data_IF_609363641415
#
_entry.id   IF_609363641415
#
_cell.length_a   1.000
_cell.length_b   1.000
_cell.length_c   1.000
_cell.angle_alpha   90.00
_cell.angle_beta   90.00
_cell.angle_gamma   90.00
#
_symmetry.space_group_name_H-M   'P 1'
#
loop_
_entity.id
_entity.type
_entity.pdbx_description
1 polymer ?
#
# COMPACT_ATOMS: atom_id res chain seq x y z
N UNK A 1 -10.60 -40.60 -7.50
CA UNK A 1 -9.04 -39.95 -7.23
C UNK A 1 -8.58 -39.29 -7.45
N UNK A 2 -8.47 -38.84 -9.10
CA UNK A 2 -7.31 -37.90 -10.06
C UNK A 2 -8.35 -36.63 -9.47
N UNK A 3 -9.11 -36.38 -9.01
CA UNK A 3 -9.17 -34.98 -8.62
C UNK A 3 -9.00 -34.65 -7.01
N UNK A 4 -9.22 -35.38 -6.51
CA UNK A 4 -8.25 -35.28 -5.04
C UNK A 4 -6.73 -35.03 -5.03
N UNK A 5 -5.82 -35.66 -6.05
CA UNK A 5 -4.89 -35.87 -6.21
C UNK A 5 -4.62 -34.53 -7.16
N UNK A 6 -4.91 -33.82 -8.02
CA UNK A 6 -4.83 -32.95 -8.26
C UNK A 6 -4.75 -31.11 -6.93
N UNK A 7 -5.59 -31.32 -6.29
CA UNK A 7 -6.41 -30.43 -4.85
C UNK A 7 -4.98 -30.87 -3.93
N UNK A 8 -4.44 -31.77 -4.01
CA UNK A 8 -3.57 -31.90 -3.10
C UNK A 8 -2.48 -31.61 -3.38
N UNK A 9 -1.86 -31.53 -4.61
CA UNK A 9 -0.46 -31.16 -5.61
C UNK A 9 -0.76 -29.63 -5.77
N UNK A 10 -1.88 -29.12 -6.01
CA UNK A 10 -2.12 -27.57 -5.82
C UNK A 10 -1.37 -26.64 -4.12
N UNK A 11 -1.68 -27.50 -3.21
CA UNK A 11 -1.71 -27.32 -2.00
C UNK A 11 -0.07 -27.64 -1.63
N UNK A 12 0.71 -28.06 -2.43
CA UNK A 12 1.87 -28.58 -2.02
C UNK A 12 2.85 -27.76 -3.28
N UNK A 13 2.01 -26.93 -3.79
CA UNK A 13 3.07 -25.67 -4.34
C UNK A 13 2.94 -24.07 -3.70
N UNK A 14 2.36 -24.47 -2.75
CA UNK A 14 2.83 -23.25 -1.47
C UNK A 14 4.49 -22.84 -1.19
N UNK A 15 4.99 -22.92 -1.76
CA UNK A 15 6.49 -22.27 -1.67
C UNK A 15 6.52 -21.33 -0.20
N UNK A 16 7.34 -21.55 0.84
CA UNK A 16 7.86 -20.72 1.80
C UNK A 16 8.05 -19.72 1.52
N UNK A 17 7.06 -18.95 1.09
CA UNK A 17 7.36 -17.12 0.50
C UNK A 17 7.97 -16.59 2.29
N UNK A 18 8.64 -16.01 2.15
CA UNK A 18 9.54 -15.47 3.32
C UNK A 18 8.90 -13.88 2.93
N UNK A 19 7.89 -13.58 4.06
CA UNK A 19 7.48 -11.68 3.78
C UNK A 19 8.34 -11.58 4.00
N UNK A 20 8.38 -9.70 3.17
CA UNK A 20 8.57 -8.56 3.19
C UNK A 20 8.06 -7.56 4.37
N UNK A 21 8.85 -7.19 5.03
CA UNK A 21 8.08 -6.24 6.06
C UNK A 21 8.24 -4.51 4.89
N UNK A 22 6.79 -3.79 4.54
CA UNK A 22 7.59 -2.61 4.49
C UNK A 22 7.87 -1.52 5.27
N UNK A 23 8.93 -1.08 4.80
CA UNK A 23 9.30 0.43 5.60
C UNK A 23 8.02 1.60 5.50
N UNK A 24 7.87 1.33 4.28
CA UNK A 24 6.61 2.73 3.59
C UNK A 24 5.42 2.11 3.90
N UNK A 25 4.47 2.91 4.37
CA UNK A 25 2.82 3.09 4.70
C UNK A 25 2.69 2.90 3.28
N UNK A 26 1.84 1.17 3.05
CA UNK A 26 1.38 0.88 1.92
C UNK A 26 -0.06 0.86 2.06
N UNK A 27 -0.29 2.17 1.66
CA UNK A 27 -1.68 2.75 1.32
C UNK A 27 -2.54 2.03 0.42
N UNK A 28 -3.84 1.80 0.27
CA UNK A 28 -4.87 1.16 -0.52
C UNK A 28 -5.67 2.63 -1.45
N UNK A 29 -5.39 4.06 -0.39
CA UNK A 29 -6.02 5.15 -1.20
C UNK A 29 -4.64 5.98 -1.99
N UNK A 30 -4.67 6.43 -3.12
CA UNK A 30 -6.14 6.60 -3.04
C UNK A 30 -6.93 6.47 -4.25
N UNK A 31 -6.54 5.43 -4.94
CA UNK A 31 -7.30 4.47 -5.95
C UNK A 31 -8.51 3.13 -4.89
N UNK A 32 -8.90 2.08 -5.79
CA UNK A 32 -9.51 1.17 -4.99
C UNK A 32 -9.18 -0.26 -5.45
N UNK A 33 -7.84 -0.66 -6.29
CA UNK A 33 -6.89 -1.13 -5.94
C UNK A 33 -6.24 -1.15 -4.26
N UNK A 34 -6.20 -2.52 -4.40
CA UNK A 34 -5.65 -3.03 -3.06
C UNK A 34 -3.95 -4.17 -3.46
N UNK A 35 -2.89 -3.66 -2.48
CA UNK A 35 -1.95 -4.39 -2.95
C UNK A 35 -2.27 -6.06 -2.52
N UNK A 36 -1.20 -7.00 -2.79
CA UNK A 36 -1.01 -8.04 -2.42
C UNK A 36 -0.45 -8.30 -0.98
N UNK A 37 0.49 -7.70 -0.59
CA UNK A 37 0.86 -7.29 0.93
C UNK A 37 0.52 -6.91 1.76
N UNK A 38 0.43 -7.36 2.77
CA UNK A 38 0.12 -7.36 4.30
C UNK A 38 0.86 -5.76 4.70
N UNK A 39 0.26 -5.42 5.75
CA UNK A 39 1.00 -4.23 6.61
C UNK A 39 1.97 -4.47 7.29
N UNK A 40 2.11 -5.88 7.90
CA UNK A 40 2.87 -6.62 8.24
C UNK A 40 2.61 -6.63 10.19
N UNK A 41 3.56 -7.84 10.46
CA UNK A 41 3.06 -8.25 12.84
C UNK A 41 3.20 -6.61 13.34
N UNK A 42 2.13 -6.82 14.38
CA UNK A 42 2.20 -5.62 15.12
C UNK A 42 1.93 -4.29 14.42
N UNK A 43 1.57 -4.02 13.16
CA UNK A 43 1.28 -2.84 12.62
C UNK A 43 -0.52 -2.73 12.88
N UNK A 44 -0.40 -1.48 13.21
CA UNK A 44 -2.07 -1.08 12.84
C UNK A 44 -1.84 0.10 12.15
N UNK A 45 -3.42 -0.10 11.31
CA UNK A 45 -2.70 1.08 9.86
C UNK A 45 -4.50 1.76 9.80
N UNK A 46 -4.71 2.71 9.10
CA UNK A 46 -6.10 3.53 9.46
C UNK A 46 -5.63 4.62 8.16
N UNK A 47 -6.73 4.49 7.43
CA UNK A 47 -6.58 5.30 5.72
C UNK A 47 -8.33 5.93 6.34
N UNK A 48 -8.14 7.25 5.88
CA UNK A 48 -9.52 7.87 6.02
C UNK A 48 -9.07 9.00 5.20
N UNK A 49 -10.40 9.42 4.45
CA UNK A 49 -10.77 10.46 3.57
C UNK A 49 -12.17 10.70 3.52
N UNK A 50 -12.58 12.03 2.61
CA UNK A 50 -13.07 12.33 2.08
C UNK A 50 -13.72 12.22 0.46
N UNK A 51 -14.80 12.45 0.25
CA UNK A 51 -15.40 12.16 -1.04
C UNK A 51 -16.56 13.28 -1.34
N UNK A 52 -16.51 13.47 -2.58
CA UNK A 52 -17.81 14.44 -3.14
C UNK A 52 -17.80 13.45 -4.97
N UNK A 53 -19.25 13.03 -5.10
CA UNK A 53 -19.83 12.39 -5.57
C UNK A 53 -20.99 13.08 -6.71
N UNK A 54 -21.05 13.53 -8.31
CA UNK A 54 -22.06 13.65 -8.68
C UNK A 54 -22.29 12.81 -9.84
N UNK A 55 -23.69 12.18 -9.46
CA UNK A 55 -24.13 11.27 -10.60
C UNK A 55 -25.35 12.30 -11.52
N UNK A 56 -24.72 12.34 -12.68
CA UNK A 56 -25.59 12.48 -13.83
C UNK A 56 -26.39 11.45 -14.46
N UNK A 57 -27.64 11.00 -14.43
CA UNK A 57 -28.94 10.46 -15.22
C UNK A 57 -29.88 10.78 -16.28
N UNK A 58 -30.19 10.18 -16.77
CA UNK A 58 -31.10 10.88 -17.44
C UNK A 58 -32.93 11.30 -16.98
N UNK A 59 -33.24 12.23 -16.38
CA UNK A 59 -33.85 13.15 -15.11
C UNK A 59 -33.57 12.99 -14.45
N UNK A 60 -32.80 12.70 -13.56
CA UNK A 60 -32.49 13.08 -12.08
C UNK A 60 -30.52 13.21 -11.99
N UNK A 61 -30.23 13.82 -10.89
CA UNK A 61 -29.00 14.55 -10.67
C UNK A 61 -28.82 13.83 -9.37
N UNK A 62 -27.97 13.27 -8.65
CA UNK A 62 -27.12 12.83 -7.46
C UNK A 62 -26.48 13.46 -7.15
N UNK A 63 -25.67 14.12 -6.22
CA UNK A 63 -25.12 14.79 -5.14
C UNK A 63 -24.74 14.11 -4.24
N UNK A 64 -23.84 13.18 -3.68
CA UNK A 64 -23.26 12.73 -2.34
C UNK A 64 -22.00 12.88 -1.83
N UNK A 65 -21.99 13.64 -0.62
CA UNK A 65 -21.07 13.64 0.31
C UNK A 65 -20.46 13.02 1.05
N UNK A 66 -19.18 12.35 1.41
CA UNK A 66 -18.78 11.19 2.37
C UNK A 66 -17.46 11.08 2.66
N UNK A 67 -17.29 10.15 4.10
CA UNK A 67 -16.34 9.22 3.87
C UNK A 67 -15.87 8.27 4.34
N UNK A 68 -14.72 7.81 3.69
CA UNK A 68 -14.42 6.27 3.62
C UNK A 68 -13.50 5.97 5.01
N UNK A 69 -13.38 5.01 5.34
CA UNK A 69 -12.52 4.94 6.77
C UNK A 69 -11.92 3.27 6.50
N UNK A 70 -10.88 3.07 6.66
CA UNK A 70 -10.22 1.57 6.51
C UNK A 70 -9.36 1.09 7.51
N UNK A 71 -9.61 0.36 8.54
CA UNK A 71 -8.73 -0.15 9.19
C UNK A 71 -7.90 -1.11 9.03
N UNK A 72 -6.72 -1.89 9.51
CA UNK A 72 -5.85 -2.63 8.69
C UNK A 72 -5.21 -2.76 9.92
N UNK A 73 -4.89 -4.47 10.32
CA UNK A 73 -4.31 -5.12 11.55
C UNK A 73 -3.82 -6.07 10.82
N UNK A 74 -2.29 -6.55 11.42
CA UNK A 74 -1.64 -7.73 11.24
C UNK A 74 -0.98 -7.84 12.62
N UNK A 75 -1.27 -9.10 13.55
CA UNK A 75 -0.54 -9.75 14.37
C UNK A 75 0.16 -10.67 14.50
N UNK A 76 -0.26 -11.58 14.07
CA UNK A 76 -0.01 -13.14 13.86
C UNK A 76 1.04 -13.24 13.09
N UNK A 77 0.88 -12.81 11.94
CA UNK A 77 1.32 -13.69 10.88
C UNK A 77 1.65 -12.15 9.50
N UNK A 78 3.06 -11.63 9.63
CA UNK A 78 3.41 -10.81 8.34
C UNK A 78 2.53 -11.22 6.93
N UNK A 79 1.88 -12.06 6.81
CA UNK A 79 1.43 -12.66 5.23
C UNK A 79 -0.30 -12.23 5.47
N UNK A 80 -0.65 -12.21 6.62
CA UNK A 80 -2.24 -12.04 7.31
C UNK A 80 -2.43 -10.89 7.48
N UNK A 81 -4.00 -10.13 7.05
CA UNK A 81 -3.90 -9.00 7.52
C UNK A 81 -5.70 -8.98 7.86
N UNK A 82 -6.16 -8.45 8.99
CA UNK A 82 -7.64 -8.39 8.59
C UNK A 82 -7.77 -6.95 8.58
N UNK A 83 -9.09 -6.51 7.73
CA UNK A 83 -9.30 -5.39 7.14
C UNK A 83 -10.52 -5.24 7.97
N UNK A 84 -11.66 -3.86 8.19
CA UNK A 84 -12.67 -3.29 8.16
C UNK A 84 -12.74 -1.96 7.70
N UNK A 85 -13.55 -1.90 6.57
CA UNK A 85 -14.06 -1.03 5.56
C UNK A 85 -15.38 -0.70 5.81
N UNK A 86 -15.70 1.09 6.12
CA UNK A 86 -16.66 1.58 6.35
C UNK A 86 -16.80 2.80 5.62
N UNK A 87 -18.46 3.23 5.47
CA UNK A 87 -18.08 4.37 4.74
C UNK A 87 -19.26 5.04 5.16
N UNK A 88 -19.52 6.24 5.44
CA UNK A 88 -20.79 7.41 5.58
C UNK A 88 -20.92 8.07 4.49
N UNK A 89 -22.13 8.55 4.03
CA UNK A 89 -22.28 9.23 3.23
C UNK A 89 -23.37 10.02 3.29
N UNK A 90 -23.90 11.43 2.85
CA UNK A 90 -24.76 12.05 2.78
C UNK A 90 -25.53 12.14 1.04
N UNK A 91 -26.60 12.03 0.63
CA UNK A 91 -26.96 12.04 -0.61
C UNK A 91 -28.09 12.81 -0.57
N UNK A 92 -28.21 13.73 -2.05
CA UNK A 92 -29.15 14.66 -2.51
C UNK A 92 -29.22 14.26 -3.72
N UNK A 93 -30.47 14.57 -3.73
CA UNK A 93 -31.48 13.97 -5.15
C UNK A 93 -32.83 15.05 -5.50
N UNK A 94 -31.72 15.60 -6.28
CA UNK A 94 -32.80 16.43 -7.59
C UNK A 94 -33.40 16.33 -8.79
N UNK A 95 -34.85 15.76 -9.00
CA UNK A 95 -35.32 15.68 -9.67
C UNK A 95 -35.79 16.46 -10.76
N UNK A 96 -35.54 15.92 -12.45
CA UNK A 96 -35.37 17.20 -13.19
C UNK A 96 -36.65 17.06 -14.22
N UNK A 97 -36.90 16.09 -14.30
CA UNK A 97 -37.60 15.56 -14.66
C UNK A 97 -39.74 16.02 -14.77
N UNK A 98 -40.30 16.58 -15.41
CA UNK A 98 -42.14 17.09 -15.18
C UNK A 98 -42.64 16.37 -14.93
N UNK A 99 -42.23 14.98 -15.35
CA UNK A 99 -43.47 14.10 -14.87
C UNK A 99 -43.64 13.06 -13.36
N UNK A 100 -42.28 13.49 -12.98
CA UNK A 100 -42.29 12.96 -11.42
C UNK A 100 -42.59 14.02 -10.59
N UNK A 101 -42.67 14.91 -10.97
CA UNK A 101 -43.09 16.44 -10.00
C UNK A 101 -44.68 16.40 -9.42
N UNK A 102 -45.93 15.16 -10.09
CA UNK A 102 -46.95 15.10 -9.89
C UNK A 102 -47.57 14.66 -8.25
N UNK A 103 -46.57 14.19 -7.75
CA UNK A 103 -46.62 13.80 -6.61
C UNK A 103 -45.95 14.70 -5.62
N UNK A 104 -46.81 15.73 -4.71
CA UNK A 104 -46.20 16.01 -3.77
C UNK A 104 -45.72 16.08 -2.26
N UNK A 105 -45.43 14.76 -2.08
CA UNK A 105 -44.88 13.63 -1.72
C UNK A 105 -43.28 13.04 -2.08
N UNK A 106 -42.80 13.82 -3.24
CA UNK A 106 -41.20 13.99 -3.45
C UNK A 106 -40.78 15.31 -3.29
N UNK A 107 -40.43 15.72 -2.08
CA UNK A 107 -39.57 16.70 -1.77
C UNK A 107 -38.38 16.32 -1.83
N UNK A 108 -36.98 17.32 -2.37
CA UNK A 108 -35.34 16.88 -2.22
C UNK A 108 -35.33 15.83 -1.26
N UNK A 109 -34.85 14.60 -1.07
CA UNK A 109 -35.24 12.99 -0.43
C UNK A 109 -33.11 13.69 -0.28
N UNK A 110 -33.08 14.36 1.18
CA UNK A 110 -31.87 14.21 1.62
C UNK A 110 -31.48 13.04 2.75
N UNK A 111 -30.67 12.48 2.43
CA UNK A 111 -30.50 10.85 3.57
C UNK A 111 -28.82 10.65 4.09
N UNK A 112 -29.09 10.68 5.19
CA UNK A 112 -27.06 10.01 6.04
C UNK A 112 -27.45 8.57 5.93
N UNK A 113 -26.48 8.15 5.83
CA UNK A 113 -26.35 6.34 6.17
C UNK A 113 -24.76 5.80 6.27
N UNK A 114 -24.40 4.55 6.44
CA UNK A 114 -23.67 3.90 6.61
C UNK A 114 -23.40 3.39 5.01
N UNK A 115 -22.71 3.97 3.96
CA UNK A 115 -22.86 3.31 2.94
C UNK A 115 -22.23 2.01 2.53
N UNK A 116 -21.78 1.40 3.46
CA UNK A 116 -20.55 0.24 3.23
C UNK A 116 -20.19 -0.29 4.82
N UNK A 117 -20.58 -1.39 4.86
CA UNK A 117 -19.51 -1.96 6.14
C UNK A 117 -19.09 -3.62 5.73
N UNK A 118 -17.90 -3.84 5.47
CA UNK A 118 -16.87 -5.28 5.03
C UNK A 118 -16.02 -5.22 6.28
N UNK A 119 -15.87 -6.55 6.85
CA UNK A 119 -14.87 -7.47 7.37
C UNK A 119 -14.36 -8.55 6.55
N UNK A 120 -13.41 -8.11 6.08
CA UNK A 120 -12.44 -8.94 5.62
C UNK A 120 -11.04 -9.45 6.09
N UNK A 121 -10.35 -10.39 5.70
CA UNK A 121 -9.21 -11.03 5.86
C UNK A 121 -8.37 -11.47 4.37
N UNK A 122 -6.66 -10.18 4.26
CA UNK A 122 -6.21 -10.78 3.43
C UNK A 122 -5.27 -11.54 3.57
N UNK A 123 -4.79 -12.40 2.85
CA UNK A 123 -3.42 -13.38 2.94
C UNK A 123 -2.44 -13.78 2.02
N UNK A 124 -1.35 -12.94 1.81
CA UNK A 124 0.08 -12.71 0.77
C UNK A 124 0.11 -14.39 0.67
N UNK A 125 -0.34 -15.17 -0.24
CA UNK A 125 0.36 -16.73 -0.54
C UNK A 125 1.84 -16.42 -1.27
N UNK A 126 1.52 -15.64 -2.22
CA UNK A 126 3.23 -15.80 -2.89
C UNK A 126 4.12 -14.41 -2.82
N UNK A 127 5.12 -14.36 -3.34
CA UNK A 127 5.48 -13.17 -3.22
C UNK A 127 7.07 -13.55 -3.98
N UNK A 128 7.74 -12.23 -5.05
CA UNK A 128 8.68 -13.20 -5.62
C UNK A 128 10.18 -11.94 -4.28
N UNK A 129 11.15 -12.60 -4.38
CA UNK A 129 12.29 -11.48 -4.09
C UNK A 129 13.47 -10.76 -5.26
N UNK A 130 13.56 -9.94 -5.26
CA UNK A 130 14.40 -9.39 -6.53
C UNK A 130 15.43 -8.61 -6.34
N UNK A 131 16.39 -9.35 -7.32
CA UNK A 131 17.97 -9.05 -6.82
C UNK A 131 18.00 -7.82 -6.79
N UNK A 132 19.05 -7.36 -5.59
CA UNK A 132 19.29 -6.17 -6.06
C UNK A 132 20.67 -5.52 -6.73
N UNK A 133 20.58 -5.69 -7.83
CA UNK A 133 21.41 -5.20 -9.13
C UNK A 133 22.61 -4.05 -8.97
N UNK A 134 22.12 -3.14 -7.53
CA UNK A 134 22.98 -2.37 -7.54
C UNK A 134 24.36 -2.72 -6.68
N UNK A 135 24.02 -3.88 -6.06
CA UNK A 135 25.39 -4.85 -5.40
C UNK A 135 25.84 -5.42 -6.47
N UNK A 136 26.03 -5.38 -7.91
CA UNK A 136 26.60 -6.28 -8.92
C UNK A 136 27.95 -5.39 -9.34
N UNK A 137 29.50 -5.46 -8.50
CA UNK A 137 30.29 -5.14 -8.84
C UNK A 137 31.32 -5.31 -10.01
N UNK A 138 30.95 -6.80 -10.07
CA UNK A 138 32.03 -7.46 -12.14
C UNK A 138 31.83 -7.37 -13.23
N UNK A 139 30.53 -7.01 -13.32
CA UNK A 139 29.37 -6.65 -14.79
C UNK A 139 29.11 -5.31 -15.05
N UNK A 140 29.20 -4.72 -15.81
CA UNK A 140 28.13 -4.08 -16.68
C UNK A 140 26.72 -4.11 -16.75
N UNK A 141 27.14 -5.34 -17.42
CA UNK A 141 25.92 -6.01 -18.60
C UNK A 141 24.94 -6.67 -17.77
N UNK A 142 25.45 -7.52 -16.22
CA UNK A 142 24.63 -7.78 -15.73
C UNK A 142 24.21 -7.25 -14.53
N UNK A 143 24.72 -5.70 -13.51
CA UNK A 143 23.92 -4.62 -13.37
C UNK A 143 22.81 -4.08 -14.29
N UNK A 144 23.25 -3.56 -15.29
CA UNK A 144 21.97 -2.70 -15.64
C UNK A 144 21.13 -3.60 -16.99
N UNK A 145 21.17 -5.01 -17.16
CA UNK A 145 20.32 -6.32 -17.65
C UNK A 145 18.82 -6.22 -16.87
N UNK A 146 17.93 -5.82 -17.09
CA UNK A 146 16.38 -6.05 -16.96
C UNK A 146 16.50 -7.34 -15.66
N UNK A 147 15.58 -7.31 -14.70
CA UNK A 147 15.42 -8.44 -13.82
C UNK A 147 13.90 -9.03 -14.40
N UNK A 148 14.08 -10.18 -15.00
CA UNK A 148 13.17 -10.92 -15.40
C UNK A 148 12.40 -11.14 -14.16
N UNK A 149 12.38 -11.82 -13.28
CA UNK A 149 11.70 -11.79 -12.17
C UNK A 149 10.77 -11.33 -11.61
N UNK A 150 10.82 -9.46 -12.16
CA UNK A 150 9.95 -8.91 -11.59
C UNK A 150 8.63 -8.74 -12.52
N UNK A 151 8.24 -9.48 -13.48
CA UNK A 151 7.55 -10.33 -14.45
C UNK A 151 6.53 -10.89 -13.80
N UNK A 152 7.01 -11.71 -12.70
CA UNK A 152 6.56 -12.68 -11.64
C UNK A 152 5.56 -12.09 -10.87
N UNK A 153 4.73 -11.94 -10.91
CA UNK A 153 3.69 -11.26 -9.97
C UNK A 153 3.64 -11.36 -8.18
N UNK A 154 3.37 -10.61 -7.14
CA UNK A 154 3.26 -11.24 -5.65
C UNK A 154 1.61 -11.31 -5.76
N UNK A 155 1.04 -12.33 -5.10
CA UNK A 155 -0.26 -13.21 -5.49
C UNK A 155 -0.95 -12.90 -3.84
N UNK A 156 -2.10 -12.53 -3.22
CA UNK A 156 -2.91 -12.97 -2.48
C UNK A 156 -4.28 -13.19 -2.47
N UNK A 157 -4.65 -13.53 -1.85
CA UNK A 157 -6.06 -14.16 -1.64
C UNK A 157 -6.92 -13.30 -0.32
N UNK A 158 -8.28 -12.71 -0.92
CA UNK A 158 -8.96 -12.03 -0.05
C UNK A 158 -10.57 -12.92 0.06
N UNK A 159 -10.74 -12.79 1.17
CA UNK A 159 -12.15 -13.21 2.01
C UNK A 159 -12.69 -12.22 2.54
N UNK A 160 -13.80 -11.92 2.65
CA UNK A 160 -15.14 -10.86 3.24
C UNK A 160 -16.16 -10.78 3.57
N UNK A 161 -16.97 -10.43 3.95
CA UNK A 161 -18.42 -10.39 4.16
C UNK A 161 -18.80 -8.99 4.58
N UNK A 162 -19.99 -8.63 3.32
CA UNK A 162 -20.63 -7.31 3.68
C UNK A 162 -21.34 -7.38 4.51
N UNK A 163 -21.89 -6.71 5.82
CA UNK A 163 -22.76 -6.65 6.75
C UNK A 163 -23.70 -5.83 6.12
N UNK A 164 -25.20 -6.32 6.42
CA UNK A 164 -26.60 -5.47 5.70
C UNK A 164 -26.42 -4.40 6.93
N UNK A 165 -25.75 -3.21 6.71
CA UNK A 165 -25.93 -1.91 7.71
C UNK A 165 -26.72 -1.37 6.73
N UNK A 166 -27.12 -1.16 5.48
CA UNK A 166 -27.02 -0.09 4.68
C UNK A 166 -28.99 -0.16 4.07
N UNK A 167 -29.62 0.97 3.82
CA UNK A 167 -31.13 1.12 2.65
C UNK A 167 -29.99 1.62 1.76
N UNK A 168 -29.45 1.39 0.67
CA UNK A 168 -29.22 2.22 -0.03
C UNK A 168 -30.10 1.87 -0.87
N UNK A 169 -30.27 3.90 -1.45
CA UNK A 169 -30.94 3.90 -2.66
C UNK A 169 -30.11 3.67 -3.91
N UNK A 170 -31.35 3.07 -4.89
CA UNK A 170 -30.23 3.04 -6.07
C UNK A 170 -31.50 3.90 -7.06
N UNK A 171 -31.32 4.58 -7.99
CA UNK A 171 -31.55 5.67 -9.18
C UNK A 171 -32.37 4.92 -10.22
N UNK A 172 -33.24 5.35 -10.55
CA UNK A 172 -34.24 4.82 -11.74
C UNK A 172 -35.27 5.67 -11.74
N UNK A 173 -36.00 5.56 -12.52
CA UNK A 173 -37.17 5.56 -12.84
C UNK A 173 -38.13 5.40 -11.85
N UNK A 174 -37.99 4.25 -11.04
CA UNK A 174 -38.25 3.68 -9.61
C UNK A 174 -37.92 3.74 -8.95
N UNK A 175 -37.60 4.44 -7.53
CA UNK A 175 -36.92 4.77 -6.33
C UNK A 175 -37.32 2.85 -5.58
N UNK A 176 -36.34 2.37 -5.57
CA UNK A 176 -36.56 0.83 -5.54
C UNK A 176 -35.42 0.85 -4.19
N UNK A 177 -35.87 0.59 -2.75
CA UNK A 177 -35.15 0.39 -2.07
C UNK A 177 -34.25 -1.15 -2.62
N UNK A 178 -33.19 -1.21 -2.44
CA UNK A 178 -32.19 -2.51 -2.50
C UNK A 178 -31.82 -2.74 -1.02
N UNK A 179 -32.55 -3.65 -0.45
CA UNK A 179 -32.01 -3.91 1.20
C UNK A 179 -30.50 -4.49 0.59
N UNK A 180 -30.02 -4.13 1.54
CA UNK A 180 -28.17 -4.31 1.54
C UNK A 180 -28.85 -6.18 2.36
N UNK A 181 -27.80 -7.25 1.69
CA UNK A 181 -28.20 -8.42 2.13
C UNK A 181 -26.47 -9.08 2.57
N UNK A 182 -26.51 -9.72 3.44
CA UNK A 182 -25.31 -10.52 4.17
C UNK A 182 -24.91 -10.95 3.15
N UNK A 183 -23.90 -10.90 2.12
CA UNK A 183 -22.99 -11.08 1.32
C UNK A 183 -21.86 -11.28 1.36
N UNK A 184 -20.88 -12.28 1.12
CA UNK A 184 -19.99 -12.78 1.02
C UNK A 184 -19.09 -12.19 -0.06
N UNK A 185 -17.64 -11.67 -0.05
CA UNK A 185 -16.55 -11.14 -0.76
C UNK A 185 -15.57 -12.07 -1.29
N UNK A 186 -14.91 -12.33 -2.34
CA UNK A 186 -14.04 -12.92 -2.53
C UNK A 186 -12.79 -11.99 -3.83
N UNK A 187 -11.43 -12.04 -3.29
CA UNK A 187 -10.95 -11.36 -4.29
C UNK A 187 -9.62 -11.95 -4.41
N UNK A 188 -8.82 -12.03 -5.85
CA UNK A 188 -7.37 -12.25 -6.12
C UNK A 188 -6.69 -10.66 -5.85
N UNK A 189 -5.87 -10.83 -5.33
CA UNK A 189 -4.83 -9.79 -5.69
C UNK A 189 -3.41 -9.29 -6.01
N UNK A 190 -3.25 -9.19 -7.43
CA UNK A 190 -1.60 -9.20 -7.89
C UNK A 190 -1.05 -8.35 -7.86
N UNK A 191 0.14 -8.27 -7.94
CA UNK A 191 1.32 -6.93 -8.29
C UNK A 191 2.58 -7.47 -8.96
N UNK A 192 3.07 -6.56 -10.02
CA UNK A 192 4.21 -6.77 -10.70
C UNK A 192 5.05 -5.39 -10.47
N UNK A 193 6.00 -5.40 -10.22
CA UNK A 193 7.35 -4.22 -10.09
C UNK A 193 7.85 -4.38 -10.64
N UNK A 194 7.37 -4.03 -12.12
CA UNK A 194 8.08 -3.89 -13.50
C UNK A 194 9.51 -2.93 -13.34
N UNK A 195 9.40 -2.14 -12.54
CA UNK A 195 10.85 -1.28 -12.37
C UNK A 195 10.64 -0.80 -10.73
N UNK A 196 11.78 -0.30 -10.44
CA UNK A 196 12.08 0.12 -8.68
C UNK A 196 10.55 1.56 -8.42
N UNK A 197 10.53 1.91 -10.25
CA UNK A 197 9.20 3.15 -9.39
C UNK A 197 7.91 2.77 -10.28
N UNK A 198 7.98 2.01 -11.03
CA UNK A 198 6.87 1.28 -11.91
C UNK A 198 6.44 -0.19 -11.16
N UNK A 199 4.93 0.48 -10.74
CA UNK A 199 4.10 -1.35 -9.84
C UNK A 199 2.97 -0.94 -10.84
N UNK A 200 2.42 -2.36 -11.15
CA UNK A 200 1.36 -2.66 -11.99
C UNK A 200 0.68 -3.90 -10.87
N UNK A 201 -0.84 -3.18 -10.52
CA UNK A 201 -1.65 -3.98 -10.15
C UNK A 201 -3.03 -4.76 -11.03
N UNK A 202 -3.16 -5.73 -10.33
CA UNK A 202 -4.60 -6.22 -11.27
C UNK A 202 -5.30 -7.18 -10.07
N UNK A 203 -6.63 -6.65 -9.75
CA UNK A 203 -7.06 -7.33 -8.91
C UNK A 203 -8.14 -7.76 -9.07
N UNK A 204 -8.68 -9.14 -8.80
CA UNK A 204 -10.35 -9.60 -9.76
C UNK A 204 -11.40 -9.93 -8.34
N UNK A 205 -12.05 -9.35 -8.41
CA UNK A 205 -13.38 -9.04 -7.01
C UNK A 205 -14.31 -10.03 -7.73
N UNK A 206 -14.99 -10.50 -6.77
CA UNK A 206 -16.02 -11.37 -6.89
C UNK A 206 -16.86 -10.91 -5.57
N UNK A 207 -17.55 -9.63 -5.72
CA UNK A 207 -18.65 -9.05 -4.85
C UNK A 207 -19.78 -9.50 -4.89
N UNK A 208 -20.83 -9.53 -3.38
CA UNK A 208 -22.11 -9.52 -3.34
C UNK A 208 -22.18 -11.30 -3.66
N UNK A 209 -22.05 -11.93 -3.53
CA UNK A 209 -21.73 -13.70 -4.20
C UNK A 209 -23.23 -14.26 -3.68
N UNK A 210 -24.33 -14.75 -4.34
CA UNK A 210 -25.21 -15.37 -3.88
C UNK A 210 -26.48 -14.51 -4.08
N UNK A 211 -25.98 -13.28 -4.20
CA UNK A 211 -27.05 -12.38 -4.29
C UNK A 211 -27.72 -11.91 -5.90
N UNK A 212 -28.98 -11.24 -6.13
CA UNK A 212 -29.59 -10.64 -6.79
C UNK A 212 -28.33 -9.59 -7.89
N UNK A 213 -27.17 -8.77 -6.81
CA UNK A 213 -27.15 -7.91 -7.03
C UNK A 213 -25.07 -8.64 -6.90
N UNK A 214 -24.90 -9.42 -7.57
CA UNK A 214 -23.77 -10.10 -8.06
C UNK A 214 -22.66 -9.46 -8.63
N UNK A 215 -21.87 -8.73 -8.04
CA UNK A 215 -20.57 -7.92 -8.93
C UNK A 215 -19.24 -8.43 -9.22
N UNK A 216 -18.95 -8.51 -10.47
CA UNK A 216 -17.91 -8.88 -10.80
C UNK A 216 -16.73 -7.93 -11.55
N UNK A 217 -15.59 -8.35 -10.43
CA UNK A 217 -15.10 -6.56 -11.36
C UNK A 217 -13.37 -7.13 -11.14
N UNK A 218 -12.81 -6.24 -12.10
CA UNK A 218 -11.00 -6.22 -12.62
C UNK A 218 -10.61 -5.19 -12.59
N UNK A 219 -9.85 -4.55 -11.60
CA UNK A 219 -9.17 -3.27 -11.50
C UNK A 219 -7.82 -3.46 -11.75
N UNK A 220 -7.41 -2.72 -13.03
CA UNK A 220 -5.96 -2.19 -13.25
C UNK A 220 -5.19 -0.85 -13.32
N UNK A 221 -4.04 -1.21 -12.39
CA UNK A 221 -4.14 0.12 -11.84
C UNK A 221 -2.10 0.34 -12.38
N UNK A 222 -2.02 1.24 -12.48
CA UNK A 222 -0.40 2.18 -12.90
C UNK A 222 -0.17 2.67 -11.83
N UNK A 223 0.94 2.69 -11.12
CA UNK A 223 1.51 3.79 -10.38
C UNK A 223 2.95 3.68 -10.60
N UNK A 224 3.22 5.36 -10.83
CA UNK A 224 4.68 5.71 -11.26
C UNK A 224 5.36 6.62 -10.07
N UNK A 225 6.54 6.25 -9.05
CA UNK A 225 6.98 6.88 -8.07
C UNK A 225 7.98 8.08 -8.95
N UNK A 226 7.56 9.45 -9.09
CA UNK A 226 8.38 10.13 -9.75
C UNK A 226 8.99 10.74 -8.54
N UNK A 227 9.19 11.11 -7.35
CA UNK A 227 10.25 11.07 -6.23
C UNK A 227 9.87 9.95 -5.35
N UNK A 228 10.86 9.97 -4.18
CA UNK A 228 11.09 9.44 -2.89
C UNK A 228 9.45 9.36 -2.16
N UNK A 229 9.03 10.74 -2.50
CA UNK A 229 7.97 11.18 -1.81
C UNK A 229 6.92 11.19 -2.60
N UNK A 230 6.52 11.34 -4.33
CA UNK A 230 5.84 11.47 -4.65
C UNK A 230 5.49 10.67 -5.80
N UNK A 231 3.96 10.26 -5.91
CA UNK A 231 3.45 9.39 -7.15
C UNK A 231 2.52 9.23 -7.26
N UNK A 232 1.92 9.12 -8.93
CA UNK A 232 1.19 9.31 -9.63
C UNK A 232 0.71 8.00 -9.83
N UNK A 233 -0.77 7.73 -9.97
CA UNK A 233 -1.65 6.71 -10.26
C UNK A 233 -2.40 7.10 -10.92
N UNK A 234 -2.66 5.61 -12.65
CA UNK A 234 -3.82 6.00 -13.18
C UNK A 234 -4.08 4.39 -13.01
N UNK A 235 -5.56 4.50 -13.16
CA UNK A 235 -6.71 2.88 -12.82
C UNK A 235 -7.74 2.96 -13.72
N UNK A 236 -7.98 1.76 -14.08
CA UNK A 236 -9.07 1.28 -14.99
C UNK A 236 -9.31 0.15 -14.53
N UNK A 237 -11.47 0.18 -14.19
CA UNK A 237 -11.86 -0.76 -13.68
C UNK A 237 -13.32 -1.23 -14.14
N UNK A 238 -13.24 -2.61 -14.50
CA UNK A 238 -14.33 -2.59 -15.37
C UNK A 238 -15.38 -3.75 -13.88
N UNK A 239 -16.66 -3.39 -13.62
CA UNK A 239 -18.08 -3.87 -13.07
C UNK A 239 -18.99 -4.80 -14.21
N UNK A 240 -19.16 -6.00 -13.72
CA UNK A 240 -19.87 -6.69 -14.22
C UNK A 240 -21.06 -7.42 -13.28
N UNK A 241 -22.07 -6.65 -13.54
CA UNK A 241 -23.23 -6.82 -12.94
C UNK A 241 -24.07 -7.69 -12.73
N UNK A 242 -24.96 -8.33 -12.45
CA UNK A 242 -25.94 -9.10 -12.30
C UNK A 242 -26.61 -9.35 -14.02
N UNK A 243 -27.75 -10.20 -14.10
CA UNK A 243 -28.72 -10.33 -15.40
C UNK A 243 -29.56 -9.23 -15.37
N UNK A 244 -29.69 -8.28 -16.26
CA UNK A 244 -30.28 -7.27 -16.60
C UNK A 244 -29.53 -5.80 -16.17
N UNK A 245 -28.55 -5.87 -15.24
CA UNK A 245 -28.04 -4.60 -15.41
C UNK A 245 -27.17 -4.12 -15.88
N UNK A 246 -26.69 -3.13 -16.47
CA UNK A 246 -25.74 -2.59 -17.24
C UNK A 246 -24.59 -2.83 -16.78
N UNK A 247 -23.18 -2.77 -17.75
CA UNK A 247 -22.00 -3.07 -16.69
C UNK A 247 -21.38 -1.53 -16.96
N UNK A 248 -20.45 -1.21 -15.41
CA UNK A 248 -19.60 -0.11 -16.03
C UNK A 248 -18.59 -0.14 -15.86
N UNK A 249 -17.90 0.83 -16.57
CA UNK A 249 -16.36 1.33 -16.76
C UNK A 249 -16.05 2.29 -16.22
N UNK A 250 -14.75 2.45 -15.41
CA UNK A 250 -14.43 3.37 -14.97
C UNK A 250 -12.94 3.97 -15.15
N UNK A 251 -12.45 4.99 -15.11
CA UNK A 251 -10.91 5.70 -15.69
C UNK A 251 -10.69 6.48 -14.04
N UNK A 252 -9.73 6.76 -13.45
CA UNK A 252 -9.26 7.41 -12.38
C UNK A 252 -7.69 7.25 -12.48
N UNK A 253 -7.49 8.62 -11.81
CA UNK A 253 -6.20 8.67 -11.15
C UNK A 253 -6.25 9.77 -10.61
N UNK A 254 -4.78 9.83 -9.82
CA UNK A 254 -4.02 10.79 -9.01
C UNK A 254 -2.97 11.31 -8.80
N UNK A 255 -3.20 11.50 -7.29
CA UNK A 255 -1.54 11.98 -6.55
C UNK A 255 -1.52 11.33 -5.28
N UNK A 256 -0.45 10.69 -4.87
CA UNK A 256 -0.18 10.32 -3.18
C UNK A 256 1.49 11.18 -2.82
N UNK A 257 1.26 11.70 -1.62
CA UNK A 257 2.67 12.26 -0.92
C UNK A 257 2.75 11.21 0.44
N UNK A 258 4.32 10.93 0.18
CA UNK A 258 4.59 10.62 1.36
C UNK A 258 5.05 11.86 2.79
N UNK A 259 4.03 12.05 3.57
CA UNK A 259 5.15 12.86 4.29
C UNK A 259 6.18 12.64 5.14
N UNK A 260 5.77 11.22 5.47
CA UNK A 260 6.67 10.73 6.28
C UNK A 260 6.82 9.28 6.15
N UNK A 261 7.19 8.21 6.78
CA UNK A 261 7.30 6.56 6.35
C UNK A 261 6.22 6.35 7.14
N UNK A 262 5.36 6.68 7.98
CA UNK A 262 3.84 6.34 8.40
C UNK A 262 2.95 7.23 8.04
N UNK A 263 3.02 8.34 6.98
CA UNK A 263 1.85 8.97 6.65
C UNK A 263 1.87 10.00 5.40
N UNK A 264 1.03 8.72 4.58
CA UNK A 264 0.63 9.61 3.25
C UNK A 264 -0.66 10.21 3.45
N UNK A 265 -0.82 11.17 1.87
CA UNK A 265 -1.84 11.47 1.65
C UNK A 265 -1.97 11.85 0.64
N UNK A 266 -3.35 12.13 -0.21
CA UNK A 266 -3.74 11.73 -1.43
C UNK A 266 -5.06 12.56 -1.52
N UNK A 267 -4.90 12.62 -3.50
CA UNK A 267 -5.71 13.34 -3.74
C UNK A 267 -5.96 12.22 -5.48
N UNK A 268 -7.21 12.31 -5.90
CA UNK A 268 -7.79 11.62 -6.80
C UNK A 268 -8.93 12.23 -7.71
N UNK A 269 -9.14 11.60 -9.03
CA UNK A 269 -10.38 12.16 -9.58
C UNK A 269 -10.66 10.97 -10.35
N UNK A 270 -11.93 10.79 -10.66
CA UNK A 270 -12.30 9.13 -11.40
C UNK A 270 -13.82 9.54 -11.85
N UNK A 271 -13.90 9.51 -13.51
CA UNK A 271 -15.50 9.54 -14.51
C UNK A 271 -15.64 8.10 -14.45
N UNK A 272 -16.40 7.81 -13.99
CA UNK A 272 -17.82 6.40 -14.51
C UNK A 272 -18.60 6.71 -15.63
N UNK A 273 -18.79 5.60 -16.63
CA UNK A 273 -19.45 6.29 -17.50
C UNK A 273 -20.18 4.75 -17.57
N UNK A 274 -21.65 4.84 -17.37
CA UNK A 274 -22.66 4.06 -17.35
C UNK A 274 -23.65 3.96 -18.98
N UNK A 275 -24.18 3.10 -19.09
CA UNK A 275 -25.21 3.43 -20.35
C UNK A 275 -26.00 4.78 -19.93
N UNK A 276 -26.56 4.53 -18.89
CA UNK A 276 -27.52 6.08 -18.90
C UNK A 276 -26.82 7.31 -18.34
N UNK A 277 -25.99 7.50 -18.06
CA UNK A 277 -24.82 8.58 -16.97
C UNK A 277 -23.99 8.20 -17.04
N UNK A 278 -23.37 9.47 -16.41
CA UNK A 278 -21.92 9.65 -16.08
C UNK A 278 -21.67 10.17 -14.65
N UNK A 279 -20.86 9.72 -13.50
CA UNK A 279 -20.34 10.30 -12.36
C UNK A 279 -19.26 10.56 -12.19
N UNK A 280 -18.82 11.74 -11.78
CA UNK A 280 -17.71 12.50 -11.35
C UNK A 280 -17.29 11.96 -10.01
N UNK A 281 -16.21 11.29 -10.02
CA UNK A 281 -15.76 11.28 -8.08
C UNK A 281 -14.74 11.98 -8.09
N UNK A 282 -14.65 13.10 -7.16
CA UNK A 282 -13.41 13.24 -5.95
C UNK A 282 -13.48 12.85 -4.97
N UNK A 283 -12.21 12.55 -4.62
CA UNK A 283 -11.16 12.14 -2.86
C UNK A 283 -10.55 12.92 -2.40
N UNK A 284 -10.27 12.66 -1.49
CA UNK A 284 -8.73 13.54 -0.85
C UNK A 284 -8.57 12.62 0.48
N UNK A 285 -8.13 12.83 1.23
CA UNK A 285 -7.63 11.81 2.03
C UNK A 285 -6.02 11.30 2.50
N UNK A 286 -6.41 10.43 3.57
CA UNK A 286 -4.85 10.23 4.29
C UNK A 286 -4.56 9.20 4.42
N UNK A 287 -3.42 8.13 4.62
CA UNK A 287 -3.02 6.92 5.18
C UNK A 287 -1.97 7.29 6.91
N UNK A 288 -2.40 6.51 8.20
CA UNK A 288 -1.38 6.55 8.66
C UNK A 288 -1.54 4.73 9.36
N UNK A 289 0.23 4.87 10.05
CA UNK A 289 0.19 3.53 10.32
C UNK A 289 1.18 3.89 11.67
N UNK A 290 0.43 3.33 12.82
CA UNK A 290 0.97 2.92 14.21
C UNK A 290 1.98 1.54 14.00
N UNK A 291 3.46 1.80 13.70
CA UNK A 291 4.31 0.60 13.38
C UNK A 291 4.34 0.53 14.73
N UNK A 292 4.73 -1.03 15.29
CA UNK A 292 5.05 -1.58 16.20
C UNK A 292 6.00 -2.98 15.73
N UNK A 293 6.29 -3.72 14.83
CA UNK A 293 6.99 -4.46 14.19
C UNK A 293 8.09 -4.61 14.65
N UNK A 294 8.51 -5.83 14.66
CA UNK A 294 10.05 -6.51 15.22
C UNK A 294 10.30 -7.15 14.50
N UNK A 295 12.19 -6.78 13.99
CA UNK A 295 12.13 -7.83 12.97
C UNK A 295 12.73 -9.29 13.98
N UNK A 296 12.02 -10.87 13.56
CA UNK A 296 12.65 -11.74 14.61
C UNK A 296 14.37 -12.06 13.63
N UNK A 297 14.88 -12.14 14.57
CA UNK A 297 16.67 -11.96 14.61
C UNK A 297 16.38 -13.49 15.03
N UNK A 298 17.07 -14.43 13.92
CA UNK A 298 17.76 -15.31 14.48
C UNK A 298 19.25 -15.45 14.90
N UNK A 299 18.64 -15.79 16.56
CA UNK A 299 20.02 -16.28 17.13
C UNK A 299 20.88 -17.07 16.71
N UNK A 300 22.13 -16.94 16.11
CA UNK A 300 23.58 -17.94 15.47
C UNK A 300 24.14 -18.27 16.44
N UNK A 301 24.25 -19.25 17.02
CA UNK A 301 25.15 -19.52 17.97
C UNK A 301 26.68 -19.28 17.31
N UNK A 302 27.60 -19.37 18.25
CA UNK A 302 29.27 -19.28 18.00
C UNK A 302 29.75 -19.99 17.19
N UNK A 303 29.39 -21.37 16.53
CA UNK A 303 29.16 -22.63 15.91
C UNK A 303 28.27 -22.44 14.45
N UNK A 304 27.64 -21.38 13.88
CA UNK A 304 27.07 -20.69 12.70
C UNK A 304 25.55 -21.41 12.59
N UNK A 305 25.59 -22.63 13.86
CA UNK A 305 24.00 -22.68 13.25
C UNK A 305 22.78 -22.15 14.23
N UNK A 306 21.63 -22.14 14.05
CA UNK A 306 20.68 -21.22 14.16
C UNK A 306 20.17 -21.63 16.14
N UNK A 307 19.58 -21.23 17.06
CA UNK A 307 19.64 -21.68 18.06
C UNK A 307 18.03 -21.39 18.09
N UNK A 308 17.35 -22.69 18.08
CA UNK A 308 15.77 -22.27 18.10
C UNK A 308 15.29 -22.22 19.90
N UNK A 309 14.76 -20.78 19.98
CA UNK A 309 14.18 -20.41 21.05
C UNK A 309 12.75 -21.68 21.27
N UNK A 310 12.67 -22.72 22.34
CA UNK A 310 11.58 -23.24 22.65
C UNK A 310 10.50 -22.21 22.69
N UNK A 311 9.43 -22.16 21.86
CA UNK A 311 8.15 -21.52 21.85
C UNK A 311 7.64 -22.44 23.06
N UNK A 312 7.12 -21.57 23.93
CA UNK A 312 6.07 -22.11 25.13
C UNK A 312 4.78 -22.07 24.07
N UNK A 313 4.04 -23.23 24.18
CA UNK A 313 3.04 -23.57 23.70
C UNK A 313 1.92 -22.86 24.91
N UNK A 314 1.30 -21.43 24.06
CA UNK A 314 -0.01 -21.26 24.77
C UNK A 314 -1.33 -20.67 24.00
N UNK A 315 -1.77 -21.38 24.54
CA UNK A 315 -3.54 -21.62 23.60
C UNK A 315 -3.46 -20.32 23.35
N UNK A 316 -4.23 -20.47 22.20
CA UNK A 316 -5.15 -19.00 21.14
C UNK A 316 -5.70 -18.03 21.91
N UNK A 317 -6.67 -18.49 22.41
CA UNK A 317 -7.31 -17.77 23.43
C UNK A 317 -6.89 -17.01 24.82
N UNK A 318 -5.31 -17.38 25.57
CA UNK A 318 -4.71 -16.87 26.42
C UNK A 318 -3.61 -15.82 25.82
N UNK A 319 -3.47 -15.74 24.49
CA UNK A 319 -2.99 -14.81 23.88
C UNK A 319 -3.88 -13.68 22.97
N UNK A 320 -5.11 -13.88 23.27
CA UNK A 320 -5.82 -12.83 22.92
C UNK A 320 -6.92 -12.29 24.23
N UNK A 321 -7.21 -12.84 25.10
CA UNK A 321 -7.77 -12.46 26.39
C UNK A 321 -6.66 -11.82 27.70
N UNK A 322 -5.70 -12.61 27.52
CA UNK A 322 -4.41 -11.98 28.38
C UNK A 322 -4.39 -10.80 28.91
N UNK A 323 -5.26 -10.36 30.32
CA UNK A 323 -4.87 -8.93 30.80
C UNK A 323 -3.12 -9.30 31.17
N UNK A 324 -2.78 -8.11 30.67
CA UNK A 324 -1.28 -7.75 30.88
C UNK A 324 -1.04 -8.00 32.15
N UNK A 325 -0.84 -9.14 32.64
CA UNK A 325 0.11 -9.30 33.76
C UNK A 325 1.67 -8.76 33.57
N UNK A 326 2.24 -7.66 33.46
CA UNK A 326 3.55 -7.49 33.58
C UNK A 326 3.84 -8.88 34.19
N UNK A 327 5.27 -9.21 33.51
CA UNK A 327 5.96 -9.90 33.77
C UNK A 327 7.07 -9.09 35.27
N UNK A 328 7.12 -9.26 36.27
CA UNK A 328 8.30 -8.56 37.07
C UNK A 328 9.44 -8.98 36.69
N UNK A 329 10.19 -8.43 35.87
CA UNK A 329 11.60 -8.05 35.15
C UNK A 329 11.99 -8.16 36.83
N UNK A 330 13.00 -9.15 36.43
CA UNK A 330 14.17 -8.95 37.56
C UNK A 330 14.54 -7.80 38.20
N UNK A 331 13.94 -7.18 39.46
CA UNK A 331 15.10 -5.79 39.30
C UNK A 331 16.67 -5.75 39.18
N UNK A 332 17.01 -5.21 38.07
CA UNK A 332 18.36 -5.32 37.91
C UNK A 332 18.96 -3.90 39.13
N UNK A 333 19.46 -3.93 39.59
CA UNK A 333 20.02 -3.10 40.97
C UNK A 333 20.17 -1.92 40.04
N UNK A 334 19.42 -0.62 40.06
CA UNK A 334 19.66 0.17 39.10
C UNK A 334 20.57 1.15 40.11
N UNK A 335 22.07 0.74 39.78
CA UNK A 335 23.48 1.70 39.90
C UNK A 335 22.86 3.20 39.50
N UNK A 336 22.76 4.34 40.22
CA UNK A 336 22.89 5.97 40.02
C UNK A 336 23.43 6.02 38.91
N UNK A 337 23.51 6.48 38.08
CA UNK A 337 24.30 6.93 36.70
C UNK A 337 24.75 7.94 37.31
N UNK A 338 25.79 8.57 37.68
CA UNK A 338 27.12 9.80 37.94
C UNK A 338 27.02 9.68 36.38
N UNK A 339 26.87 11.56 36.58
CA UNK A 339 27.21 11.80 34.70
C UNK A 339 28.47 11.20 33.97
N UNK A 340 28.72 10.64 33.60
CA UNK A 340 29.59 10.19 32.91
C UNK A 340 29.29 10.80 31.29
N UNK A 341 30.24 11.92 31.03
CA UNK A 341 30.22 12.42 30.07
C UNK A 341 30.10 11.27 28.75
N UNK A 342 28.95 11.69 27.69
CA UNK A 342 28.75 10.90 26.25
C UNK A 342 29.89 10.55 26.24
N UNK A 343 30.79 9.39 25.70
CA UNK A 343 32.17 9.26 24.80
C UNK A 343 31.14 9.33 23.40
N UNK A 344 32.05 10.42 23.15
CA UNK A 344 31.71 10.18 20.79
C UNK A 344 31.99 8.69 20.67
N UNK A 345 31.50 8.37 20.03
CA UNK A 345 31.32 7.22 19.40
C UNK A 345 33.46 6.81 18.66
N UNK A 346 34.19 5.96 19.42
CA UNK A 346 35.18 5.79 18.79
C UNK A 346 35.32 5.14 17.74
N UNK A 347 35.37 6.23 16.55
CA UNK A 347 35.83 5.74 15.35
C UNK A 347 36.49 4.89 15.12
N UNK A 348 36.25 3.58 14.13
CA UNK A 348 37.05 2.41 14.44
C UNK A 348 38.59 2.84 14.24
N UNK A 349 39.53 2.33 14.91
CA UNK A 349 40.35 2.47 14.84
C UNK A 349 41.62 1.95 13.63
N UNK A 350 41.78 2.99 12.92
CA UNK A 350 42.55 2.42 11.51
C UNK A 350 43.52 1.61 11.88
N UNK A 351 44.03 0.83 11.02
CA UNK A 351 44.84 0.11 11.03
C UNK A 351 46.62 0.68 11.06
N UNK A 352 47.31 0.44 11.19
CA UNK A 352 48.71 1.32 10.75
C UNK A 352 48.92 1.25 9.58
N UNK A 353 48.79 0.56 8.74
CA UNK A 353 48.63 0.61 7.02
C UNK A 353 47.45 0.95 6.36
N UNK A 354 46.27 1.55 7.03
CA UNK A 354 45.29 2.44 6.37
C UNK A 354 46.06 4.15 7.02
N UNK A 355 46.21 4.29 8.23
CA UNK A 355 47.12 5.51 8.41
C UNK A 355 48.09 5.83 7.69
N UNK A 356 48.83 4.79 7.19
CA UNK A 356 50.24 4.97 5.99
C UNK A 356 49.75 5.61 4.90
N UNK A 357 48.66 4.87 4.24
CA UNK A 357 47.89 5.10 2.97
C UNK A 357 47.60 6.43 3.07
N UNK A 358 46.85 6.70 4.06
CA UNK A 358 46.47 8.21 4.60
C UNK A 358 47.21 9.26 4.34
N UNK A 359 48.32 9.14 4.80
CA UNK A 359 49.64 9.98 4.97
C UNK A 359 50.24 10.21 3.71
N UNK A 360 50.22 9.39 2.89
CA UNK A 360 50.76 9.29 1.75
C UNK A 360 49.66 9.95 0.84
N UNK A 361 48.79 9.69 0.68
CA UNK A 361 47.20 10.48 -0.31
C UNK A 361 47.28 11.57 0.09
N UNK A 362 47.26 12.23 1.51
CA UNK A 362 47.62 13.51 1.62
C UNK A 362 48.98 14.81 1.22
N UNK A 363 49.85 13.82 1.01
CA UNK A 363 51.12 14.00 0.64
C UNK A 363 50.95 14.29 -0.73
N UNK A 364 50.62 13.49 -1.65
CA UNK A 364 50.15 13.25 -3.16
C UNK A 364 49.34 14.64 -3.60
N UNK A 365 48.29 14.73 -2.72
CA UNK A 365 47.04 16.31 -2.70
C UNK A 365 47.90 17.10 -2.93
N UNK A 366 48.56 17.24 -2.03
CA UNK A 366 48.94 18.51 -1.44
C UNK A 366 50.27 18.96 -2.66
N UNK A 367 51.04 17.92 -3.00
CA UNK A 367 52.09 18.22 -4.21
C UNK A 367 51.35 18.17 -5.62
N UNK A 368 50.09 17.72 -5.60
CA UNK A 368 49.79 17.80 -6.84
C UNK A 368 48.71 19.32 -6.67
N UNK A 369 48.76 19.88 -5.40
CA UNK A 369 47.76 20.67 -5.66
C UNK A 369 48.86 22.43 -5.56
N UNK A 370 50.24 22.09 -5.07
CA UNK A 370 51.40 23.05 -5.73
C UNK A 370 51.61 22.95 -6.96
N UNK A 371 51.57 21.93 -7.65
CA UNK A 371 51.63 21.61 -9.12
C UNK A 371 50.78 22.49 -10.04
N UNK A 372 49.54 22.32 -9.72
CA UNK A 372 48.34 23.39 -9.95
C UNK A 372 48.51 24.86 -9.75
N UNK A 373 48.85 24.78 -8.84
CA UNK A 373 49.63 26.18 -8.19
C UNK A 373 50.53 27.00 -9.50
N UNK A 374 51.26 26.21 -9.51
CA UNK A 374 52.65 26.78 -10.37
C UNK A 374 52.19 27.00 -11.96
N UNK A 375 51.17 25.86 -12.50
CA UNK A 375 51.01 25.77 -13.29
C UNK A 375 49.95 27.03 -13.94
N UNK A 376 49.37 27.40 -13.18
CA UNK A 376 48.16 28.22 -12.85
C UNK A 376 49.18 29.62 -12.77
N UNK A 377 49.55 30.11 -11.82
CA UNK A 377 50.78 31.36 -12.33
C UNK A 377 51.80 31.36 -13.18
N UNK A 378 51.92 30.35 -13.80
CA UNK A 378 52.55 30.26 -15.48
C UNK A 378 51.96 30.61 -16.69
N UNK A 379 50.85 30.31 -16.24
CA UNK A 379 49.52 30.46 -17.28
C UNK A 379 49.16 31.82 -17.27
N UNK A 380 48.93 32.36 -15.94
CA UNK A 380 48.81 33.83 -16.03
C UNK A 380 49.57 34.97 -16.30
N UNK A 381 50.84 34.36 -16.42
CA UNK A 381 52.86 34.94 -16.47
C UNK A 381 52.66 35.46 -18.15
N UNK A 382 52.27 34.17 -19.03
CA UNK A 382 52.04 34.13 -20.13
C UNK A 382 50.98 34.38 -20.99
N UNK A 383 50.12 34.90 -20.39
CA UNK A 383 48.56 35.20 -20.72
C UNK A 383 48.95 36.60 -21.29
N UNK A 384 48.85 36.93 -22.66
CA UNK A 384 48.68 37.95 -23.80
C UNK A 384 47.37 37.94 -24.09
N UNK A 385 46.24 38.68 -23.36
CA UNK A 385 44.92 38.99 -23.79
C UNK A 385 44.65 39.20 -25.29
N UNK A 386 43.96 38.42 -26.15
CA UNK A 386 43.87 38.76 -27.23
C UNK A 386 43.51 40.42 -27.87
N UNK A 387 44.39 41.08 -28.88
CA UNK A 387 43.95 42.15 -29.30
C UNK A 387 43.14 42.21 -29.77
N UNK A 388 41.75 43.32 -29.36
CA UNK A 388 41.09 43.33 -29.89
C UNK A 388 40.95 44.22 -31.47
N UNK A 389 40.37 43.43 -32.15
CA UNK A 389 39.74 43.94 -33.80
C UNK A 389 38.59 43.82 -33.83
#
# INVERSE_FOLDING_TARGET
MHRLLSIILLFFCIQLSTAQYTELVNSRRPGFSDSPFSVGTDVLQFEGGIFYRNIDDRGSSITSYGTDLMIRYSKFLDKLELNLNTSFQYDNIDFTDSFLIINPALEDVSKFGIGRLTIGAKYLVYSTKYEDKSKEIRSWKRKTAYDWKRLIPAVAVYAGVNIPVTKSYVGGNFPEYISDEFSPRLAIYTQNNFTDKFVFLMNLVMDKIGTDYKENSYILTGTYSITDKWSIFGEHQGIFKGDGIPNDFQFGGGLAYLFNKNTQFDIATRNISDRDGSTLLINAGFAWRLDRHKDKFKLIGADGQAVEKQKKEGNFFSRLFGKNKQSKQRKVKKIKAGKRKIKKDKRPKKSKAQKRREKEARKKAKDDRKQLKKKAKDYNKNYEPPENN
#
